data_IF_819710274188
#
_entry.id   IF_819710274188
#
_cell.length_a   1.000
_cell.length_b   1.000
_cell.length_c   1.000
_cell.angle_alpha   90.00
_cell.angle_beta   90.00
_cell.angle_gamma   90.00
#
_symmetry.space_group_name_H-M   'P 1'
#
loop_
_entity.id
_entity.type
_entity.pdbx_description
1 polymer ?
#
# COMPACT_ATOMS: atom_id res chain seq x y z
N UNK A 1 22.47 28.73 -13.83
CA UNK A 1 21.27 28.10 -13.98
C UNK A 1 21.54 26.98 -12.83
N UNK A 2 22.70 26.53 -12.68
CA UNK A 2 22.56 25.49 -11.71
C UNK A 2 22.37 25.71 -10.37
N UNK A 3 21.98 27.20 -9.78
CA UNK A 3 21.51 26.96 -8.17
C UNK A 3 20.10 27.15 -8.33
N UNK A 4 18.95 27.22 -9.28
CA UNK A 4 17.64 26.44 -9.57
C UNK A 4 17.78 24.68 -9.58
N UNK A 5 18.51 24.46 -10.02
CA UNK A 5 18.61 23.31 -9.87
C UNK A 5 19.11 22.62 -8.17
N UNK A 6 20.07 23.05 -7.86
CA UNK A 6 20.20 22.91 -6.39
C UNK A 6 19.54 23.02 -5.38
N UNK A 7 18.63 23.99 -5.86
CA UNK A 7 17.12 24.36 -4.51
C UNK A 7 16.51 23.37 -5.20
N UNK A 8 15.91 23.17 -6.19
CA UNK A 8 15.35 22.07 -6.55
C UNK A 8 15.32 20.37 -5.57
N UNK A 9 16.77 20.41 -6.07
CA UNK A 9 17.13 19.25 -5.35
C UNK A 9 16.99 18.78 -4.24
N UNK A 10 17.12 19.73 -3.42
CA UNK A 10 17.56 19.99 -1.60
C UNK A 10 16.01 19.97 -1.35
N UNK A 11 15.00 20.52 -1.58
CA UNK A 11 13.12 20.62 -1.55
C UNK A 11 13.19 19.21 -1.25
N UNK A 12 13.22 18.64 -2.65
CA UNK A 12 12.76 17.30 -2.80
C UNK A 12 13.42 16.33 -1.70
N UNK A 13 14.59 15.95 -1.47
CA UNK A 13 15.08 15.43 -0.57
C UNK A 13 14.49 15.32 0.78
N UNK A 14 14.29 16.86 1.13
CA UNK A 14 13.84 17.23 2.26
C UNK A 14 12.34 16.64 2.63
N UNK A 15 11.19 17.48 1.29
CA UNK A 15 10.28 16.31 1.47
C UNK A 15 10.10 15.02 1.18
N UNK A 16 10.64 13.97 1.13
CA UNK A 16 11.13 12.58 1.24
C UNK A 16 11.30 12.49 2.58
N UNK A 17 12.37 13.04 3.06
CA UNK A 17 12.40 13.05 4.48
C UNK A 17 10.86 13.07 5.24
N UNK A 18 10.60 14.17 5.00
CA UNK A 18 9.37 14.21 6.04
C UNK A 18 8.29 13.31 5.91
N UNK A 19 7.84 13.02 4.77
CA UNK A 19 7.72 12.16 4.32
C UNK A 19 7.65 10.57 5.40
N UNK A 20 9.10 10.19 4.96
CA UNK A 20 9.79 8.86 5.43
C UNK A 20 9.46 8.94 6.74
N UNK A 21 9.58 10.04 7.82
CA UNK A 21 9.56 10.05 9.13
C UNK A 21 8.37 10.63 9.71
N UNK A 22 7.13 10.71 8.75
CA UNK A 22 5.75 10.66 9.03
C UNK A 22 5.22 9.43 8.90
N UNK A 23 5.85 8.30 8.26
CA UNK A 23 5.41 7.33 7.90
C UNK A 23 5.85 6.23 9.06
N UNK A 24 6.93 6.52 9.90
CA UNK A 24 7.44 5.83 10.65
C UNK A 24 7.34 6.13 12.46
N UNK A 25 6.72 7.55 12.38
CA UNK A 25 6.34 8.13 13.44
C UNK A 25 4.31 7.43 13.45
N UNK A 26 3.87 7.62 12.44
CA UNK A 26 2.39 7.83 12.52
C UNK A 26 2.26 5.49 12.94
N UNK A 27 3.21 5.05 11.95
CA UNK A 27 3.65 3.59 11.79
C UNK A 27 3.83 2.66 13.44
N UNK A 28 4.55 3.34 13.93
CA UNK A 28 5.09 3.35 15.62
C UNK A 28 3.64 4.10 16.44
N UNK A 29 3.23 4.81 16.27
CA UNK A 29 1.95 5.33 17.00
C UNK A 29 0.95 4.46 17.27
N UNK A 30 0.15 4.01 15.67
CA UNK A 30 -0.71 2.84 15.35
C UNK A 30 0.00 1.64 15.61
N UNK A 31 0.93 1.48 15.37
CA UNK A 31 1.34 -0.22 16.38
C UNK A 31 1.20 -0.30 18.08
N UNK A 32 1.24 0.88 18.48
CA UNK A 32 1.22 1.51 20.33
C UNK A 32 -0.49 1.13 20.13
N UNK A 33 -1.37 1.64 19.62
CA UNK A 33 -2.86 1.83 19.29
C UNK A 33 -3.53 -0.11 19.05
N UNK A 34 -2.49 -0.69 18.88
CA UNK A 34 -2.47 -2.29 18.22
C UNK A 34 -3.10 -2.34 16.78
N UNK A 35 -3.39 -1.05 16.15
CA UNK A 35 -3.73 -1.44 14.95
C UNK A 35 -2.41 -1.93 13.67
N UNK A 36 -3.17 -2.35 12.89
CA UNK A 36 -1.64 -3.13 11.68
C UNK A 36 -1.06 -1.52 10.87
N UNK A 37 0.61 -1.88 11.28
CA UNK A 37 0.89 -0.66 10.77
C UNK A 37 0.53 -0.49 9.10
N UNK A 38 0.52 -1.49 8.11
CA UNK A 38 -0.42 -1.20 7.09
C UNK A 38 -1.34 0.20 6.90
N UNK A 39 -2.09 0.15 7.84
CA UNK A 39 -3.31 1.10 7.57
C UNK A 39 -2.96 2.66 7.64
N UNK A 40 -1.88 2.98 9.05
CA UNK A 40 -0.57 4.32 8.20
C UNK A 40 0.03 4.53 7.32
N UNK A 41 0.17 3.67 7.04
CA UNK A 41 0.93 3.53 5.38
C UNK A 41 -0.30 4.28 3.99
N UNK A 42 -1.38 3.67 3.93
CA UNK A 42 -2.56 3.81 3.64
C UNK A 42 -2.92 5.20 4.15
N UNK A 43 -3.00 5.61 4.93
CA UNK A 43 -3.80 6.87 5.37
C UNK A 43 -2.57 8.10 5.15
N UNK A 44 -1.42 7.97 5.39
CA UNK A 44 -0.85 8.88 5.29
C UNK A 44 -0.38 8.46 3.35
N UNK A 45 -0.51 7.71 2.52
CA UNK A 45 -0.59 7.82 1.02
C UNK A 45 -1.83 8.69 0.70
N UNK A 46 -3.33 8.72 1.38
CA UNK A 46 -4.59 9.27 1.25
C UNK A 46 -3.96 10.94 1.27
N UNK A 47 -3.38 11.29 2.50
CA UNK A 47 -2.91 12.44 3.26
C UNK A 47 -2.07 13.41 2.15
N UNK A 48 -0.79 12.58 1.83
CA UNK A 48 0.11 13.21 0.86
C UNK A 48 -0.46 13.42 -0.55
N UNK A 49 -1.42 12.55 -0.97
CA UNK A 49 -1.79 12.56 -2.19
C UNK A 49 -2.71 13.68 -2.77
N UNK A 50 -2.92 13.53 -3.84
CA UNK A 50 -4.07 14.94 -4.54
C UNK A 50 -5.41 15.20 -3.60
N UNK A 51 -5.76 14.11 -3.03
CA UNK A 51 -7.09 13.97 -2.07
C UNK A 51 -6.65 14.89 -0.61
N UNK A 52 -5.55 15.18 -0.29
CA UNK A 52 -5.21 15.84 0.93
C UNK A 52 -4.22 16.96 0.51
N UNK A 53 -2.78 16.80 0.83
CA UNK A 53 -2.16 17.98 0.21
C UNK A 53 -1.41 18.05 -0.78
N UNK A 54 -1.86 17.29 -1.20
CA UNK A 54 -1.17 17.68 -3.40
C UNK A 54 0.13 17.54 -3.40
N UNK A 55 0.64 16.96 -2.37
CA UNK A 55 2.68 16.89 -1.96
C UNK A 55 3.37 16.90 -3.26
N UNK A 56 2.52 15.83 -4.27
CA UNK A 56 2.78 15.03 -5.29
C UNK A 56 2.74 14.93 -6.92
N UNK A 57 3.57 15.57 -7.60
CA UNK A 57 3.36 15.98 -8.89
C UNK A 57 3.33 14.73 -9.96
N UNK A 58 3.86 13.94 -9.59
CA UNK A 58 3.43 13.07 -10.37
C UNK A 58 2.94 11.53 -10.47
N UNK A 59 1.51 11.16 -10.33
CA UNK A 59 0.38 10.60 -10.27
C UNK A 59 1.22 8.95 -11.27
N UNK A 60 1.72 9.37 -12.09
CA UNK A 60 1.55 8.13 -12.88
C UNK A 60 2.41 7.07 -12.96
N UNK A 61 3.55 8.25 -12.11
CA UNK A 61 5.06 7.24 -11.59
C UNK A 61 4.54 6.78 -10.51
N UNK A 62 3.79 7.21 -9.79
CA UNK A 62 3.90 6.66 -8.42
C UNK A 62 2.61 5.30 -8.78
N UNK A 63 1.80 5.22 -9.50
CA UNK A 63 0.66 4.18 -9.75
C UNK A 63 1.64 3.20 -10.08
N UNK A 64 2.35 3.17 -11.26
CA UNK A 64 3.76 2.27 -12.12
C UNK A 64 4.04 1.83 -10.91
N UNK A 65 4.52 2.42 -9.57
CA UNK A 65 5.74 1.63 -8.45
C UNK A 65 4.71 1.18 -8.08
N UNK A 66 3.07 1.50 -7.63
CA UNK A 66 1.99 1.05 -6.66
C UNK A 66 1.89 -0.37 -7.79
N UNK A 67 1.51 -0.40 -9.11
CA UNK A 67 1.16 -1.57 -9.43
C UNK A 67 2.27 -3.19 -9.91
N UNK A 68 3.44 -2.52 -9.48
CA UNK A 68 4.71 -3.42 -9.59
C UNK A 68 4.66 -4.01 -8.17
N UNK A 69 4.47 -3.21 -6.97
CA UNK A 69 4.40 -3.34 -6.21
C UNK A 69 3.29 -4.37 -5.86
N UNK A 70 2.21 -4.31 -6.00
CA UNK A 70 0.88 -5.35 -5.83
C UNK A 70 1.38 -6.54 -7.14
N UNK A 71 2.20 -6.57 -7.92
CA UNK A 71 2.57 -7.73 -8.86
C UNK A 71 3.87 -8.54 -7.50
N UNK A 72 4.62 -7.43 -7.18
CA UNK A 72 5.70 -8.74 -6.47
C UNK A 72 4.78 -9.24 -5.16
N UNK A 73 4.09 -8.49 -4.55
CA UNK A 73 3.42 -8.99 -3.27
C UNK A 73 2.37 -9.86 -3.92
N UNK A 74 2.00 -10.32 -5.27
CA UNK A 74 1.39 -11.25 -5.05
C UNK A 74 1.66 -12.56 -5.87
N UNK A 75 2.78 -12.04 -6.03
CA UNK A 75 4.33 -13.06 -6.83
C UNK A 75 4.62 -13.91 -5.65
N UNK A 76 5.02 -12.94 -3.69
CA UNK A 76 5.59 -13.75 -2.95
C UNK A 76 4.22 -14.62 -2.49
N UNK A 77 3.22 -14.12 -2.37
CA UNK A 77 2.09 -14.83 -2.17
C UNK A 77 2.05 -15.88 -2.85
N UNK A 78 2.05 -16.19 -4.12
CA UNK A 78 2.27 -17.46 -4.75
C UNK A 78 3.42 -18.02 -4.47
N UNK A 79 4.24 -17.69 -4.25
CA UNK A 79 5.66 -18.41 -3.84
C UNK A 79 5.55 -19.73 -2.41
N UNK A 80 4.63 -18.73 -1.34
CA UNK A 80 4.47 -18.87 0.09
C UNK A 80 3.50 -19.87 -0.13
N UNK A 81 2.46 -20.09 -0.81
CA UNK A 81 1.38 -21.08 -0.49
C UNK A 81 1.96 -22.57 -1.36
N UNK A 82 1.32 -23.45 -0.41
CA UNK A 82 1.33 -25.06 -0.87
C UNK A 82 0.49 -25.38 -1.68
N UNK A 83 0.72 -25.40 -2.77
CA UNK A 83 -0.52 -25.69 -3.46
C UNK A 83 -0.84 -27.05 -3.60
N UNK A 84 -0.37 -28.47 -2.75
CA UNK A 84 -1.04 -29.68 -2.82
C UNK A 84 -2.03 -29.88 -2.05
N UNK A 85 -1.98 -28.81 -0.25
CA UNK A 85 -2.63 -28.40 0.23
C UNK A 85 -4.13 -27.77 0.47
N UNK A 86 -3.50 -26.61 -1.08
CA UNK A 86 -4.53 -25.92 -1.37
C UNK A 86 -5.28 -26.64 -2.35
N UNK A 87 -4.89 -27.38 -2.95
CA UNK A 87 -5.66 -27.98 -4.45
C UNK A 87 -6.49 -29.09 -3.35
N UNK A 88 -5.96 -29.79 -2.29
CA UNK A 88 -6.65 -30.63 -1.49
C UNK A 88 -7.85 -29.83 -0.81
N UNK A 89 -7.82 -29.22 -0.93
CA UNK A 89 -9.10 -28.36 -0.23
C UNK A 89 -9.71 -27.33 -1.22
N UNK A 90 -9.66 -28.08 -2.43
CA UNK A 90 -10.63 -27.02 -3.26
C UNK A 90 -11.86 -26.40 -3.26
N UNK A 91 -12.65 -27.70 -2.91
CA UNK A 91 -14.48 -27.38 -2.58
C UNK A 91 -14.52 -26.22 -1.50
N UNK A 92 -13.56 -26.16 -0.27
CA UNK A 92 -13.77 -25.26 1.13
C UNK A 92 -13.36 -24.23 -0.08
N UNK A 93 -12.07 -23.71 -0.57
CA UNK A 93 -11.98 -22.42 -1.13
C UNK A 93 -12.61 -22.43 -2.23
N UNK A 94 -13.52 -23.02 -2.96
CA UNK A 94 -14.18 -22.56 -4.39
C UNK A 94 -15.76 -22.20 -3.42
N UNK A 95 -15.96 -22.98 -2.73
CA UNK A 95 -17.53 -23.00 -1.69
C UNK A 95 -17.42 -22.01 -0.81
N UNK A 96 -16.79 -21.88 -0.14
CA UNK A 96 -16.32 -20.78 1.01
C UNK A 96 -16.63 -19.56 0.30
N UNK A 97 -15.54 -19.04 -0.61
CA UNK A 97 -15.49 -17.95 -1.59
C UNK A 97 -16.60 -17.56 -2.25
N UNK A 98 -17.01 -18.48 -2.76
CA UNK A 98 -18.15 -18.13 -3.57
C UNK A 98 -19.22 -17.77 -2.19
N UNK A 99 -19.40 -18.32 -1.94
CA UNK A 99 -20.43 -18.48 -0.83
C UNK A 99 -20.49 -16.79 0.17
N UNK A 100 -19.23 -16.38 0.72
CA UNK A 100 -18.91 -15.22 1.17
C UNK A 100 -18.91 -14.29 0.12
N UNK A 101 -18.88 -14.25 -1.24
CA UNK A 101 -19.24 -13.45 -2.34
C UNK A 101 -20.37 -12.97 -2.28
N UNK A 102 -21.42 -14.01 -2.76
CA UNK A 102 -22.99 -14.12 -2.87
C UNK A 102 -23.70 -13.23 -1.57
N UNK A 103 -22.97 -14.12 -0.29
CA UNK A 103 -23.38 -13.47 1.19
C UNK A 103 -22.99 -12.10 1.40
N UNK A 104 -22.04 -11.43 0.77
CA UNK A 104 -21.45 -9.97 0.93
C UNK A 104 -22.17 -9.16 0.04
N UNK A 105 -22.92 -9.85 -1.08
CA UNK A 105 -23.54 -8.81 -1.96
C UNK A 105 -24.89 -9.12 -2.00
N UNK A 106 -25.25 -10.15 -1.22
CA UNK A 106 -26.70 -9.70 -0.75
C UNK A 106 -27.33 -9.12 0.45
N UNK A 107 -26.38 -9.13 1.65
CA UNK A 107 -26.30 -7.99 2.53
C UNK A 107 -26.27 -6.93 2.36
N UNK A 108 -25.57 -6.43 1.45
CA UNK A 108 -25.75 -5.04 1.09
C UNK A 108 -26.44 -4.54 0.17
#
# INVERSE_FOLDING_TARGET
MDLIFLTGFHTSITLICIVGLAVVVSGFLLKKIKQPTLLAYILLGVLIGQHGFDLIGDETSIRYVGELGIILLFFFIGMEIDLYSFVGNWRLALFGTLGQFLLSIGVV
#
